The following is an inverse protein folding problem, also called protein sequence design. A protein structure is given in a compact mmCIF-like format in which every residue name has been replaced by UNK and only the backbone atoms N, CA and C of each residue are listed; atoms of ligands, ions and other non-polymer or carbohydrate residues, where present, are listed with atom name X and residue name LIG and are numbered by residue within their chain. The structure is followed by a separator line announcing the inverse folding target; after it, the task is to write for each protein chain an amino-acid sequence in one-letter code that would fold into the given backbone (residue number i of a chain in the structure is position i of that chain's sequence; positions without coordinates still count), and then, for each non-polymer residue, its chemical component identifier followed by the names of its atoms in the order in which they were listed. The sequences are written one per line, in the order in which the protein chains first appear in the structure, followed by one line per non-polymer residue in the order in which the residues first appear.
data_IF_397976037581
#
_entry.id   IF_397976037581
#
_cell.length_a   1.000
_cell.length_b   1.000
_cell.length_c   1.000
_cell.angle_alpha   90.00
_cell.angle_beta   90.00
_cell.angle_gamma   90.00
#
_symmetry.space_group_name_H-M   'P 1'
#
loop_
_entity.id
_entity.type
_entity.pdbx_description
1 polymer ?
#
# COMPACT_ATOMS: atom_id res chain seq x y z
N UNK A 1 24.31 7.63 -29.22
CA UNK A 1 23.67 6.54 -28.67
C UNK A 1 24.69 6.21 -27.29
N UNK A 2 23.82 6.74 -26.30
CA UNK A 2 24.78 6.52 -25.21
C UNK A 2 24.64 5.07 -24.19
N UNK A 3 25.65 4.25 -24.42
CA UNK A 3 25.16 2.80 -23.68
C UNK A 3 24.82 3.01 -22.34
N UNK A 4 23.66 2.64 -21.71
CA UNK A 4 23.27 2.77 -20.37
C UNK A 4 23.96 1.25 -19.82
N UNK A 5 24.82 1.30 -19.65
CA UNK A 5 25.64 0.45 -18.35
C UNK A 5 25.01 0.31 -17.42
N UNK A 6 23.93 -1.30 -17.61
CA UNK A 6 22.69 -1.66 -16.65
C UNK A 6 24.15 -2.11 -15.54
N UNK A 7 23.74 -1.49 -14.36
CA UNK A 7 23.94 -2.57 -13.30
C UNK A 7 24.33 -3.58 -12.98
N UNK A 8 25.54 -4.27 -12.57
CA UNK A 8 25.09 -5.81 -11.97
C UNK A 8 24.65 -6.00 -10.99
N UNK A 9 24.45 -7.42 -11.16
CA UNK A 9 23.32 -7.72 -9.81
C UNK A 9 23.78 -7.60 -8.21
N UNK A 10 24.65 -7.68 -7.84
CA UNK A 10 25.66 -7.30 -6.66
C UNK A 10 25.97 -6.00 -6.85
N UNK A 11 26.29 -4.61 -7.56
CA UNK A 11 25.90 -3.30 -7.55
C UNK A 11 24.69 -3.10 -6.80
N UNK A 12 23.42 -3.64 -7.38
CA UNK A 12 21.94 -3.24 -6.91
C UNK A 12 21.96 -3.82 -5.87
N UNK A 13 22.81 -4.95 -5.37
CA UNK A 13 22.36 -5.13 -4.19
C UNK A 13 22.80 -4.86 -3.17
N UNK A 14 24.19 -3.74 -3.28
CA UNK A 14 24.64 -3.22 -2.40
C UNK A 14 24.08 -1.39 -2.22
N UNK A 15 23.42 -1.31 -3.38
CA UNK A 15 22.49 0.09 -2.98
C UNK A 15 21.71 -0.23 -2.22
N UNK A 16 20.80 -1.50 -2.89
CA UNK A 16 19.37 -2.16 -1.60
C UNK A 16 20.26 -1.81 -0.35
N UNK A 17 21.24 -2.13 -0.12
CA UNK A 17 21.62 -2.62 1.62
C UNK A 17 21.88 -1.14 1.84
N UNK A 18 21.81 -0.25 1.49
CA UNK A 18 22.13 1.36 1.44
C UNK A 18 20.88 2.04 1.73
N UNK A 19 19.77 1.53 1.33
CA UNK A 19 18.42 1.86 1.51
C UNK A 19 17.53 0.82 2.42
N UNK A 20 18.30 -0.18 3.08
CA UNK A 20 17.60 -0.98 4.18
C UNK A 20 18.18 -0.18 5.37
N UNK A 21 16.78 0.83 5.68
CA UNK A 21 16.67 1.13 6.65
C UNK A 21 16.75 -0.04 7.44
N UNK A 22 17.66 -0.23 8.56
CA UNK A 22 17.47 -0.74 9.31
C UNK A 22 16.12 -1.60 9.96
N UNK A 23 15.80 -2.82 9.60
CA UNK A 23 14.31 -3.04 9.96
C UNK A 23 14.50 -2.44 11.46
N UNK A 24 13.40 -1.48 11.46
CA UNK A 24 12.42 -0.90 13.16
C UNK A 24 12.88 -2.37 13.82
N UNK A 25 14.22 -2.51 14.61
CA UNK A 25 14.28 -3.53 15.20
C UNK A 25 13.43 -4.26 15.80
N UNK A 26 12.94 -5.52 15.35
CA UNK A 26 12.18 -6.31 16.25
C UNK A 26 12.61 -5.78 17.85
N UNK A 27 11.59 -5.85 18.64
CA UNK A 27 12.19 -5.49 20.02
C UNK A 27 12.81 -6.94 20.53
N UNK A 28 14.48 -6.41 20.83
CA UNK A 28 15.27 -7.02 21.71
C UNK A 28 14.13 -8.27 22.46
N UNK A 29 14.25 -9.37 22.26
CA UNK A 29 13.22 -10.41 23.08
C UNK A 29 13.62 -10.13 24.69
N UNK A 30 12.96 -9.43 25.66
CA UNK A 30 13.54 -9.21 26.78
C UNK A 30 13.39 -7.54 26.89
N UNK A 31 12.92 -6.62 26.38
CA UNK A 31 12.85 -5.28 26.45
C UNK A 31 11.26 -5.09 26.27
N UNK A 32 10.49 -4.69 27.00
CA UNK A 32 9.16 -4.78 26.78
C UNK A 32 9.13 -3.14 26.60
N UNK A 33 9.24 -2.70 25.44
CA UNK A 33 8.85 -0.73 25.37
C UNK A 33 7.63 -0.75 25.77
N UNK A 34 7.88 0.83 26.42
CA UNK A 34 6.57 1.20 26.41
C UNK A 34 6.83 2.87 26.55
N UNK A 35 5.81 3.15 26.07
CA UNK A 35 5.52 4.90 26.02
C UNK A 35 5.33 5.23 27.14
N UNK A 36 6.10 6.60 27.66
CA UNK A 36 6.12 7.25 29.07
C UNK A 36 4.85 7.80 29.03
N UNK A 37 4.45 8.62 30.25
CA UNK A 37 3.70 9.59 30.23
C UNK A 37 3.97 10.84 29.46
N UNK A 38 4.58 11.44 29.55
CA UNK A 38 5.24 12.66 28.30
C UNK A 38 4.78 12.13 26.97
N UNK A 39 6.03 10.50 26.86
CA UNK A 39 5.42 10.48 25.21
C UNK A 39 3.99 10.32 24.61
N UNK A 40 3.58 9.60 25.15
CA UNK A 40 1.55 9.66 25.17
C UNK A 40 0.92 10.97 25.00
N UNK A 41 0.96 12.00 26.47
CA UNK A 41 0.99 13.57 25.96
C UNK A 41 1.33 14.01 25.00
N UNK A 42 2.53 13.80 24.72
CA UNK A 42 3.23 14.30 23.04
C UNK A 42 2.08 14.10 22.08
N UNK A 43 2.14 12.88 21.61
CA UNK A 43 1.18 12.06 20.28
C UNK A 43 -0.06 13.00 20.25
N UNK A 44 -0.91 12.82 21.54
CA UNK A 44 -1.93 13.44 21.83
C UNK A 44 -2.37 14.92 21.30
N UNK A 45 -0.89 15.68 21.78
CA UNK A 45 -1.09 16.94 21.68
C UNK A 45 -0.20 17.47 19.92
N UNK A 46 0.12 16.62 19.85
CA UNK A 46 0.55 16.71 17.88
C UNK A 46 0.27 16.20 17.19
N UNK A 47 -0.75 15.35 17.35
CA UNK A 47 -1.25 14.57 16.14
C UNK A 47 -3.11 15.14 16.15
N UNK A 48 -3.43 15.47 14.63
CA UNK A 48 -4.01 16.08 13.88
C UNK A 48 -5.56 14.74 14.29
N UNK A 49 -5.16 13.73 14.02
CA UNK A 49 -5.78 12.51 13.87
C UNK A 49 -6.03 11.94 15.21
N UNK A 50 -6.75 10.65 15.74
CA UNK A 50 -6.92 9.96 16.63
C UNK A 50 -5.88 9.54 16.99
N UNK A 51 -5.46 8.92 18.43
CA UNK A 51 -4.70 8.17 19.24
C UNK A 51 -5.37 7.69 20.11
N UNK A 52 -5.28 5.81 19.53
CA UNK A 52 -5.80 4.98 20.71
C UNK A 52 -5.07 4.00 21.10
N UNK A 53 -5.02 4.05 22.74
CA UNK A 53 -3.88 3.35 23.38
C UNK A 53 -5.43 1.74 24.14
N UNK A 54 -4.30 0.80 24.26
CA UNK A 54 -5.41 -0.40 25.04
C UNK A 54 -6.42 -0.36 26.03
N UNK A 55 -6.61 0.76 26.62
CA UNK A 55 -7.46 0.80 27.64
C UNK A 55 -9.09 2.00 27.31
N UNK A 56 -8.74 2.27 25.70
CA UNK A 56 -9.98 3.04 25.26
C UNK A 56 -10.75 2.12 24.79
N UNK A 57 -12.04 2.47 24.18
CA UNK A 57 -13.23 1.40 24.24
C UNK A 57 -13.18 0.62 23.16
N UNK A 58 -12.74 1.90 22.03
CA UNK A 58 -12.44 0.82 20.65
C UNK A 58 -11.41 0.30 20.17
N UNK A 59 -10.75 -0.06 21.25
CA UNK A 59 -9.34 -0.63 21.32
C UNK A 59 -9.50 -1.83 20.28
N UNK A 60 -10.57 -2.76 20.81
CA UNK A 60 -10.82 -4.17 20.32
C UNK A 60 -10.99 -3.91 19.03
N UNK A 61 -11.74 -3.02 19.00
CA UNK A 61 -12.13 -3.05 16.77
C UNK A 61 -11.06 -2.20 16.33
N UNK A 62 -10.63 -1.33 16.77
CA UNK A 62 -9.38 -0.32 15.99
C UNK A 62 -8.16 -1.68 15.60
N UNK A 63 -8.02 -2.32 16.42
CA UNK A 63 -6.56 -3.28 16.59
C UNK A 63 -6.77 -4.47 15.43
N UNK A 64 -7.89 -4.71 14.67
CA UNK A 64 -8.68 -5.56 14.10
C UNK A 64 -7.45 -5.02 12.38
N UNK A 65 -7.80 -6.41 11.91
CA UNK A 65 -7.19 -6.54 10.65
C UNK A 65 -8.47 -7.28 9.62
N UNK A 66 -8.71 -7.05 8.56
CA UNK A 66 -9.64 -7.39 6.93
C UNK A 66 -9.92 -9.15 7.88
N UNK A 67 -8.61 -9.85 7.88
CA UNK A 67 -8.57 -11.35 8.34
C UNK A 67 -8.46 -11.71 10.06
N UNK A 68 -9.82 -11.92 10.30
CA UNK A 68 -9.86 -11.98 12.23
C UNK A 68 -8.87 -12.94 12.43
N UNK A 69 -7.80 -14.16 11.72
CA UNK A 69 -7.38 -14.96 12.37
C UNK A 69 -5.75 -14.52 12.77
N UNK A 70 -5.86 -12.44 12.24
CA UNK A 70 -4.27 -12.40 12.88
C UNK A 70 -5.07 -11.22 14.19
N UNK A 71 -4.24 -12.03 15.53
CA UNK A 71 -4.82 -11.14 16.42
C UNK A 71 -3.34 -10.50 17.46
N UNK A 72 -3.40 -9.42 16.71
CA UNK A 72 -2.18 -8.69 17.24
C UNK A 72 -2.99 -7.60 18.97
N UNK A 73 -1.66 -7.14 19.28
CA UNK A 73 -2.08 -6.12 20.50
C UNK A 73 -1.01 -5.12 20.46
N UNK A 74 -0.92 -3.74 19.81
CA UNK A 74 -0.30 -2.47 19.53
C UNK A 74 -0.28 -2.04 20.95
N UNK A 75 0.78 -1.21 21.48
CA UNK A 75 0.61 -0.26 22.59
C UNK A 75 -0.21 0.72 21.92
N UNK A 76 0.08 1.34 20.81
CA UNK A 76 -0.63 2.30 20.58
C UNK A 76 -1.19 2.59 19.45
N UNK A 77 -2.04 2.78 18.55
CA UNK A 77 -2.58 3.15 16.73
C UNK A 77 -2.77 4.30 16.82
N UNK A 78 -2.04 4.98 16.20
CA UNK A 78 -2.23 6.83 15.37
C UNK A 78 -2.99 6.74 14.52
N UNK A 79 -4.45 6.93 14.27
CA UNK A 79 -5.18 6.98 13.23
C UNK A 79 -4.44 8.49 12.60
N UNK A 80 -3.42 8.57 11.41
CA UNK A 80 -2.85 10.03 10.54
C UNK A 80 -3.87 10.79 9.87
N UNK A 81 -4.49 11.59 10.28
CA UNK A 81 -5.08 12.34 9.15
C UNK A 81 -4.24 13.00 8.60
N UNK A 82 -2.62 13.49 8.46
CA UNK A 82 -2.12 14.25 7.61
C UNK A 82 -0.61 14.05 7.69
N UNK A 83 0.63 14.02 6.86
CA UNK A 83 1.86 13.93 6.89
C UNK A 83 2.58 14.00 8.41
N UNK A 84 1.91 15.70 9.19
CA UNK A 84 2.55 15.67 10.38
C UNK A 84 2.19 14.67 11.10
N UNK A 85 1.35 14.12 11.39
CA UNK A 85 0.73 12.64 12.22
C UNK A 85 1.90 12.15 12.43
N UNK A 86 1.96 11.35 11.06
CA UNK A 86 3.37 10.32 10.15
C UNK A 86 4.18 10.53 11.03
N UNK A 87 5.00 11.78 10.67
CA UNK A 87 6.15 12.21 11.06
C UNK A 87 6.10 12.13 12.72
N UNK A 88 5.41 12.89 13.58
CA UNK A 88 5.08 12.99 14.55
C UNK A 88 5.51 11.27 15.60
N UNK A 89 4.66 10.46 14.78
CA UNK A 89 4.16 9.40 15.45
C UNK A 89 5.73 8.15 14.96
N UNK A 90 6.07 8.25 13.77
CA UNK A 90 7.81 8.10 13.54
C UNK A 90 8.69 8.54 14.49
N UNK A 91 8.69 10.09 15.07
CA UNK A 91 9.28 9.91 15.89
C UNK A 91 8.92 9.49 17.18
N UNK A 92 8.23 9.58 17.97
CA UNK A 92 7.88 8.68 19.29
C UNK A 92 8.30 7.12 19.32
N UNK A 93 7.82 6.87 18.09
CA UNK A 93 8.12 5.28 18.21
C UNK A 93 9.59 5.13 18.39
N UNK A 94 10.71 6.25 16.97
CA UNK A 94 12.05 6.06 17.09
C UNK A 94 12.19 6.28 18.82
N UNK A 95 12.38 7.45 19.49
CA UNK A 95 12.51 7.80 20.46
C UNK A 95 11.98 6.54 21.93
N UNK A 96 11.03 6.09 21.41
CA UNK A 96 10.57 4.96 23.08
C UNK A 96 11.13 3.61 21.83
N UNK A 97 11.74 2.98 20.97
CA UNK A 97 12.19 2.34 20.66
C UNK A 97 11.36 0.89 20.35
N UNK A 98 10.06 1.37 20.10
CA UNK A 98 9.36 1.10 19.41
C UNK A 98 9.25 0.29 17.78
N UNK A 99 8.63 -1.06 17.44
CA UNK A 99 8.71 -1.24 16.57
C UNK A 99 7.28 -1.07 15.63
N UNK A 100 6.99 -0.09 14.61
CA UNK A 100 6.14 0.43 13.77
C UNK A 100 5.17 -0.84 12.61
N UNK A 101 4.02 -0.76 12.39
CA UNK A 101 3.58 -1.22 11.67
C UNK A 101 2.98 -0.26 10.60
N UNK A 102 2.65 -0.37 9.73
CA UNK A 102 1.94 1.02 8.55
C UNK A 102 0.92 0.02 8.41
N UNK A 103 -0.28 0.69 8.43
CA UNK A 103 -1.71 -0.01 7.77
C UNK A 103 -1.96 1.37 7.48
N UNK A 104 -2.90 0.96 5.75
CA UNK A 104 -3.91 1.24 5.39
C UNK A 104 -5.17 1.13 5.16
N UNK A 105 -5.49 0.02 4.18
CA UNK A 105 -7.02 -0.49 4.15
C UNK A 105 -7.01 -1.97 5.66
N UNK A 106 -6.17 -2.29 5.77
CA UNK A 106 -6.31 -3.33 6.81
C UNK A 106 -6.13 -4.69 6.63
N UNK A 107 -5.46 -4.75 4.73
CA UNK A 107 -5.89 -5.91 4.05
C UNK A 107 -4.48 -6.99 3.88
N UNK A 108 -3.91 -7.06 5.12
CA UNK A 108 -2.26 -7.30 4.43
C UNK A 108 -2.82 -8.99 4.89
N UNK A 109 -2.49 -9.66 3.53
CA UNK A 109 -2.89 -11.22 3.66
C UNK A 109 -1.60 -12.46 4.75
N UNK A 110 -0.91 -11.57 5.04
CA UNK A 110 0.31 -11.84 6.11
C UNK A 110 0.53 -10.86 7.24
N UNK A 111 -0.70 -10.59 7.76
CA UNK A 111 -1.04 -9.72 9.06
C UNK A 111 0.17 -8.92 9.51
N UNK A 112 0.98 -8.04 8.33
CA UNK A 112 1.86 -7.16 8.38
C UNK A 112 1.60 -5.38 8.95
N UNK A 113 0.45 -5.35 8.68
CA UNK A 113 -0.09 -4.05 8.88
C UNK A 113 -0.30 -3.73 10.91
N UNK A 114 -0.47 -4.80 11.35
CA UNK A 114 -0.56 -4.74 12.90
C UNK A 114 0.39 -5.50 13.77
N UNK A 115 1.26 -5.04 14.71
CA UNK A 115 1.96 -5.82 15.51
C UNK A 115 1.69 -5.96 17.25
N UNK A 116 2.41 -6.57 17.84
CA UNK A 116 1.98 -6.80 19.06
C UNK A 116 3.60 -5.92 20.03
N UNK A 117 2.98 -4.89 21.13
CA UNK A 117 3.67 -4.20 21.67
C UNK A 117 4.64 -2.92 21.29
N UNK A 118 4.15 -3.04 19.85
CA UNK A 118 5.07 -1.39 19.37
C UNK A 118 3.56 -0.72 18.63
N UNK A 119 3.63 -0.06 17.64
CA UNK A 119 2.89 1.09 17.34
C UNK A 119 2.17 1.02 15.93
N UNK A 120 0.71 1.06 15.43
CA UNK A 120 0.74 1.29 14.25
C UNK A 120 0.11 2.55 13.94
N UNK A 121 0.88 2.74 12.91
CA UNK A 121 0.55 4.37 12.13
C UNK A 121 -0.05 3.54 11.08
N UNK A 122 -1.80 4.07 11.51
CA UNK A 122 -3.03 3.74 10.55
C UNK A 122 -3.18 5.41 9.53
N UNK A 123 -3.09 5.18 8.21
CA UNK A 123 -2.89 6.31 7.08
C UNK A 123 -4.94 5.88 6.61
N UNK A 124 -5.61 5.37 7.32
CA UNK A 124 -6.81 5.19 6.50
C UNK A 124 -8.05 6.07 6.94
N UNK A 125 -7.27 7.66 7.34
CA UNK A 125 -8.15 8.65 7.45
C UNK A 125 -7.55 9.85 6.23
N UNK A 126 -5.89 9.30 5.70
CA UNK A 126 -5.70 10.03 4.88
C UNK A 126 -5.97 9.35 3.06
N UNK A 127 -7.70 10.23 2.80
CA UNK A 127 -8.13 9.71 1.49
C UNK A 127 -8.01 11.00 0.54
N UNK A 128 -8.00 11.25 -0.82
CA UNK A 128 -8.03 12.25 -1.42
C UNK A 128 -7.45 11.58 -2.83
N UNK A 129 -8.34 12.16 -3.97
CA UNK A 129 -7.82 12.01 -5.54
C UNK A 129 -7.39 13.47 -6.20
N UNK A 130 -6.81 13.54 -6.45
CA UNK A 130 -6.49 14.73 -7.57
C UNK A 130 -6.14 14.41 -9.05
N UNK A 131 -6.94 14.65 -9.68
CA UNK A 131 -6.70 14.34 -11.46
C UNK A 131 -5.88 15.22 -11.91
N UNK A 132 -4.98 15.15 -12.75
CA UNK A 132 -3.84 16.26 -13.63
C UNK A 132 -3.96 15.33 -14.74
N UNK A 133 -5.27 15.96 -15.90
CA UNK A 133 -5.93 15.89 -16.72
C UNK A 133 -4.66 15.84 -17.95
N UNK A 134 -4.10 16.65 -17.79
CA UNK A 134 -3.22 17.25 -18.81
C UNK A 134 -1.91 16.81 -18.83
N UNK A 135 -1.48 16.19 -17.74
CA UNK A 135 -0.34 15.52 -17.76
C UNK A 135 -0.67 13.84 -17.48
N UNK A 136 -1.55 13.53 -18.08
CA UNK A 136 -2.42 12.47 -17.79
C UNK A 136 -1.71 11.72 -16.86
N UNK A 137 -1.39 12.37 -15.44
CA UNK A 137 -1.57 12.05 -14.25
C UNK A 137 -2.34 11.77 -12.95
N UNK A 138 -2.40 11.19 -11.75
CA UNK A 138 -3.15 11.43 -10.96
C UNK A 138 -2.93 11.37 -9.88
N UNK A 139 -2.94 12.23 -8.42
CA UNK A 139 -2.26 11.22 -7.34
C UNK A 139 -3.29 11.39 -5.99
N UNK A 140 -2.94 10.66 -5.37
CA UNK A 140 -4.15 9.43 -4.30
C UNK A 140 -3.05 9.26 -3.05
N UNK A 141 -3.71 9.84 -1.72
CA UNK A 141 -3.40 9.27 -0.86
C UNK A 141 -3.49 8.41 -0.04
N UNK A 142 -2.65 7.59 0.56
CA UNK A 142 -2.13 6.39 0.98
C UNK A 142 -3.32 5.18 1.11
N UNK A 143 -4.18 6.32 2.19
CA UNK A 143 -5.68 5.95 2.24
C UNK A 143 -6.80 5.57 1.74
N UNK A 144 -6.33 6.01 0.59
CA UNK A 144 -7.99 6.02 -0.21
C UNK A 144 -7.98 4.54 -0.81
N UNK A 145 -9.43 4.15 -0.88
CA UNK A 145 -9.87 2.77 -0.84
C UNK A 145 -10.60 3.46 -1.98
N UNK A 146 -10.35 1.90 -3.17
CA UNK A 146 -10.61 1.74 -4.40
C UNK A 146 -11.81 1.89 -4.82
N UNK A 147 -12.77 1.99 -4.12
CA UNK A 147 -14.23 2.21 -4.45
C UNK A 147 -14.28 3.73 -4.29
N UNK A 148 -13.31 4.89 -3.50
CA UNK A 148 -13.11 6.02 -4.08
C UNK A 148 -12.13 6.59 -4.77
N UNK A 149 -11.73 5.50 -5.19
CA UNK A 149 -10.33 6.08 -6.66
C UNK A 149 -11.06 5.50 -7.55
N UNK A 150 -11.94 4.73 -7.95
CA UNK A 150 -12.47 4.28 -9.06
C UNK A 150 -13.44 5.16 -9.14
N UNK A 151 -14.38 5.25 -8.13
CA UNK A 151 -15.28 6.66 -8.23
C UNK A 151 -14.89 8.53 -8.78
N UNK A 152 -13.75 8.28 -8.04
CA UNK A 152 -12.92 9.80 -8.77
C UNK A 152 -12.88 9.50 -10.27
N UNK A 153 -12.25 8.56 -10.92
CA UNK A 153 -12.19 8.34 -12.50
C UNK A 153 -13.38 8.09 -12.86
N UNK A 154 -14.26 7.38 -12.34
CA UNK A 154 -15.61 7.03 -13.28
C UNK A 154 -16.25 8.40 -14.24
N UNK A 155 -16.51 7.95 -15.33
CA UNK A 155 -16.51 9.00 -16.45
C UNK A 155 -15.58 9.79 -16.76
N UNK A 156 -14.79 9.72 -16.52
CA UNK A 156 -13.87 10.89 -17.07
C UNK A 156 -12.34 10.02 -18.31
N UNK A 157 -13.00 8.92 -18.64
CA UNK A 157 -12.38 8.22 -19.70
C UNK A 157 -11.13 7.58 -19.09
N UNK A 158 -10.35 8.42 -18.34
CA UNK A 158 -8.81 7.94 -17.47
C UNK A 158 -9.05 6.56 -16.37
N UNK A 159 -8.49 5.51 -16.99
CA UNK A 159 -8.05 4.82 -15.72
C UNK A 159 -6.61 4.29 -15.50
N UNK A 160 -6.75 3.74 -14.06
CA UNK A 160 -5.27 3.05 -13.20
C UNK A 160 -5.80 1.64 -12.78
N UNK A 161 -5.36 0.20 -13.73
CA UNK A 161 -5.45 -0.70 -12.73
C UNK A 161 -5.36 -0.83 -11.40
N UNK A 162 -6.22 -1.33 -10.88
CA UNK A 162 -6.90 -1.44 -9.22
C UNK A 162 -7.40 -2.91 -9.07
N UNK A 163 -6.98 -3.35 -7.82
CA UNK A 163 -7.94 -4.42 -7.37
C UNK A 163 -9.69 -4.47 -7.66
N UNK A 164 -10.04 -5.55 -7.28
CA UNK A 164 -11.56 -6.19 -7.25
C UNK A 164 -12.13 -6.17 -6.34
N UNK A 165 -11.79 -5.20 -4.79
CA UNK A 165 -12.14 -5.40 -3.27
C UNK A 165 -11.82 -4.20 -3.22
N UNK A 166 -13.37 -3.10 -3.64
CA UNK A 166 -13.73 -1.97 -2.90
C UNK A 166 -12.89 -1.27 -1.95
N UNK A 167 -12.56 -2.12 -0.59
CA UNK A 167 -12.04 -1.51 0.86
C UNK A 167 -10.79 -1.73 0.96
N UNK A 168 -9.96 -2.09 -0.19
CA UNK A 168 -8.13 -2.12 -0.61
C UNK A 168 -7.99 -0.71 -0.14
N UNK A 169 -6.79 -0.33 0.04
CA UNK A 169 -6.67 0.95 -0.15
C UNK A 169 -4.80 0.41 -1.07
N UNK A 170 -5.07 2.18 -1.70
CA UNK A 170 -4.20 2.04 -2.70
C UNK A 170 -2.45 1.58 -2.31
N UNK A 171 -1.95 2.18 -1.01
CA UNK A 171 -0.25 2.08 -0.49
C UNK A 171 0.14 0.87 -0.47
N UNK A 172 -1.02 -0.05 0.05
CA UNK A 172 -0.87 -1.16 0.49
C UNK A 172 -0.52 -2.10 -0.70
N UNK A 173 -1.37 -2.03 -1.33
CA UNK A 173 -1.54 -2.57 -2.97
C UNK A 173 -0.30 -2.25 -4.22
N UNK A 174 -0.15 -1.07 -4.10
CA UNK A 174 0.55 -0.50 -5.10
C UNK A 174 2.21 -0.98 -5.03
N UNK A 175 2.30 -1.20 -3.48
CA UNK A 175 4.33 -1.79 -2.79
C UNK A 175 4.06 -3.01 -3.30
N UNK A 176 2.76 -3.62 -3.07
CA UNK A 176 2.83 -5.49 -3.64
C UNK A 176 2.69 -6.09 -5.03
N UNK A 177 2.83 -5.06 -5.81
CA UNK A 177 2.69 -4.87 -7.18
C UNK A 177 1.72 -4.59 -7.73
N UNK A 178 0.36 -5.05 -6.97
CA UNK A 178 -0.98 -4.74 -7.40
C UNK A 178 -1.87 -4.83 -8.52
N UNK A 179 -2.19 -6.36 -8.86
CA UNK A 179 -2.94 -7.34 -9.53
C UNK A 179 -4.37 -7.02 -9.53
N UNK A 180 -5.45 -7.11 -11.16
CA UNK A 180 -6.58 -6.28 -11.04
C UNK A 180 -6.99 -7.06 -12.55
N UNK A 181 -7.99 -6.93 -13.13
CA UNK A 181 -9.22 -7.37 -13.88
C UNK A 181 -8.33 -6.42 -15.18
N UNK A 182 -7.84 -5.75 -15.31
CA UNK A 182 -7.08 -4.58 -16.29
C UNK A 182 -5.59 -4.79 -16.51
N UNK A 183 -5.33 -5.37 -15.59
CA UNK A 183 -3.66 -5.50 -15.27
C UNK A 183 -3.04 -6.63 -16.55
N UNK A 184 -3.89 -7.57 -17.31
CA UNK A 184 -3.75 -8.46 -18.63
C UNK A 184 -3.20 -7.23 -19.93
N UNK A 185 -3.84 -6.20 -20.03
CA UNK A 185 -4.17 -5.33 -21.05
C UNK A 185 -3.07 -4.19 -20.71
N UNK A 186 -3.03 -3.80 -19.57
CA UNK A 186 -2.66 -2.42 -18.96
C UNK A 186 -1.04 -2.69 -17.99
N UNK A 187 -0.32 -3.95 -17.50
CA UNK A 187 0.28 -4.14 -16.66
C UNK A 187 -0.74 -3.97 -14.73
N UNK A 188 0.40 -4.52 -14.01
CA UNK A 188 -0.19 -3.94 -12.31
C UNK A 188 -0.06 -2.71 -12.27
N UNK A 189 -0.57 -2.62 -11.23
CA UNK A 189 -0.78 -0.96 -10.71
C UNK A 189 0.57 -0.25 -10.36
N UNK A 190 1.72 -1.17 -10.06
CA UNK A 190 3.11 -0.58 -9.77
C UNK A 190 3.65 -0.35 -11.38
N UNK A 191 3.49 -0.37 -12.60
CA UNK A 191 3.66 -0.54 -13.79
C UNK A 191 3.22 1.11 -13.74
N UNK A 192 2.18 1.78 -13.86
CA UNK A 192 1.53 2.97 -13.53
C UNK A 192 2.18 3.70 -12.20
N UNK A 193 2.62 3.50 -11.21
CA UNK A 193 3.48 4.32 -10.74
C UNK A 193 3.92 5.24 -11.50
N UNK A 194 4.36 6.29 -11.46
CA UNK A 194 4.98 7.97 -11.51
C UNK A 194 5.77 8.22 -10.65
N UNK A 195 5.14 8.37 -9.53
CA UNK A 195 6.30 9.03 -8.34
C UNK A 195 5.42 7.69 -6.84
N UNK A 196 6.48 8.29 -6.08
CA UNK A 196 5.63 8.45 -4.35
C UNK A 196 6.36 9.36 -3.75
N UNK A 197 5.65 9.80 -2.64
CA UNK A 197 5.97 10.80 -2.02
C UNK A 197 5.95 10.00 -0.18
N UNK A 198 7.65 10.09 0.18
CA UNK A 198 7.64 8.72 1.17
C UNK A 198 8.16 9.58 2.65
N UNK A 199 7.91 9.17 3.42
CA UNK A 199 8.48 9.69 5.21
C UNK A 199 9.85 8.57 4.72
N UNK A 200 10.45 8.55 5.33
CA UNK A 200 11.57 7.95 5.86
C UNK A 200 11.80 7.50 7.38
N UNK A 201 12.72 6.43 7.76
CA UNK A 201 12.89 6.37 9.10
C UNK A 201 13.85 7.30 9.74
N UNK A 202 14.20 8.33 9.13
CA UNK A 202 15.09 9.69 9.35
C UNK A 202 14.30 10.77 9.43
N UNK A 203 12.83 10.64 9.68
CA UNK A 203 12.48 11.59 9.54
C UNK A 203 11.98 12.78 7.97
N UNK A 204 12.83 12.05 7.40
CA UNK A 204 13.26 12.96 6.33
C UNK A 204 12.11 12.69 5.23
N UNK A 205 11.26 13.52 4.35
CA UNK A 205 10.07 13.18 3.46
C UNK A 205 10.86 13.52 1.94
N UNK A 206 10.95 12.29 1.47
CA UNK A 206 11.13 12.16 0.17
C UNK A 206 10.51 12.06 -1.05
N UNK A 207 10.78 12.58 -2.59
CA UNK A 207 10.00 11.79 -3.65
C UNK A 207 10.96 10.80 -4.27
N UNK A 208 10.31 10.10 -4.56
CA UNK A 208 11.04 8.27 -5.32
C UNK A 208 10.42 8.65 -6.62
N UNK A 209 11.01 8.66 -7.75
CA UNK A 209 10.54 8.75 -9.13
C UNK A 209 11.89 8.41 -9.57
N UNK A 210 11.86 7.69 -11.16
CA UNK A 210 12.60 7.07 -11.99
C UNK A 210 13.86 8.08 -12.69
N UNK A 211 14.03 9.13 -12.07
CA UNK A 211 14.88 10.10 -11.65
C UNK A 211 15.85 10.72 -11.02
N UNK A 212 14.75 10.84 -9.75
CA UNK A 212 14.68 10.70 -8.05
C UNK A 212 15.26 10.06 -7.24
N UNK A 213 15.77 9.62 -6.11
CA UNK A 213 15.49 8.23 -5.28
C UNK A 213 15.14 6.85 -6.26
N UNK A 214 15.84 6.63 -7.24
CA UNK A 214 15.17 5.88 -8.47
C UNK A 214 15.49 4.44 -7.64
N UNK A 215 16.40 4.19 -6.94
CA UNK A 215 16.46 2.95 -6.10
C UNK A 215 15.27 2.70 -5.35
N UNK A 216 14.54 3.80 -4.23
CA UNK A 216 13.48 3.48 -3.72
C UNK A 216 12.58 3.20 -4.54
N UNK A 217 12.31 3.73 -5.69
CA UNK A 217 11.18 3.64 -6.83
C UNK A 217 11.37 2.79 -7.15
N UNK A 218 12.08 1.65 -7.63
CA UNK A 218 11.97 0.51 -7.38
C UNK A 218 11.66 -0.07 -6.87
N UNK A 219 12.37 -0.07 -5.74
CA UNK A 219 11.63 -1.29 -4.14
C UNK A 219 9.70 -0.79 -3.65
N UNK A 220 9.79 0.41 -3.79
CA UNK A 220 8.21 0.37 -3.63
C UNK A 220 7.48 -0.16 -4.61
N UNK A 221 7.92 -0.54 -5.75
CA UNK A 221 7.09 -1.37 -6.75
C UNK A 221 7.02 -2.67 -7.35
N UNK A 222 6.81 -3.26 -5.70
CA UNK A 222 6.73 -4.67 -5.37
C UNK A 222 7.89 -5.22 -4.57
N UNK A 223 8.25 -4.64 -3.73
CA UNK A 223 9.30 -4.62 -2.22
C UNK A 223 8.34 -5.02 -1.03
N UNK A 224 7.05 -4.82 -0.94
CA UNK A 224 6.21 -5.28 -0.06
C UNK A 224 5.50 -3.63 0.55
N UNK A 225 4.66 -3.42 1.39
CA UNK A 225 4.67 -2.46 2.06
C UNK A 225 5.18 -2.42 3.52
N UNK A 226 6.01 -1.10 4.08
CA UNK A 226 6.32 -0.84 5.41
C UNK A 226 7.60 -1.49 5.52
N UNK A 227 8.72 -1.48 4.33
CA UNK A 227 9.85 -1.97 4.41
C UNK A 227 10.90 -0.67 4.22
N UNK A 228 10.42 0.62 3.66
CA UNK A 228 11.33 1.24 2.96
C UNK A 228 10.77 2.72 3.65
N UNK A 229 9.67 2.95 4.49
CA UNK A 229 9.09 4.07 4.70
C UNK A 229 7.91 3.98 4.76
N UNK A 230 7.02 5.15 5.12
CA UNK A 230 5.61 5.58 4.99
C UNK A 230 5.41 6.21 3.89
N UNK A 231 4.65 5.44 2.83
CA UNK A 231 4.00 5.88 1.46
C UNK A 231 3.19 7.20 1.96
N UNK A 232 2.68 8.59 1.99
CA UNK A 232 2.41 9.23 1.84
C UNK A 232 1.56 9.85 1.18
N UNK A 233 1.78 9.85 -0.53
CA UNK A 233 0.94 9.88 -1.94
C UNK A 233 1.98 8.75 -2.54
N UNK A 234 0.93 8.55 -3.92
CA UNK A 234 0.68 7.56 -5.04
C UNK A 234 0.55 8.46 -6.37
N UNK A 235 1.48 8.63 -6.96
CA UNK A 235 1.28 9.32 -8.19
C UNK A 235 1.20 8.42 -9.21
N UNK A 236 -0.13 7.91 -10.51
CA UNK A 236 0.17 7.34 -11.41
C UNK A 236 0.34 7.84 -12.72
N UNK A 237 0.17 7.19 -13.52
CA UNK A 237 0.11 6.96 -15.14
C UNK A 237 -1.13 6.89 -15.70
N UNK A 238 -2.20 7.67 -15.94
CA UNK A 238 -3.78 7.24 -16.18
C UNK A 238 -3.24 6.99 -17.82
N UNK A 239 -4.29 5.50 -18.37
CA UNK A 239 -4.52 4.93 -19.53
C UNK A 239 -5.63 5.38 -19.75
N UNK A 240 -6.02 5.84 -21.18
CA UNK A 240 -7.33 5.79 -21.71
C UNK A 240 -8.26 4.64 -22.17
N UNK A 241 -9.28 4.33 -20.83
CA UNK A 241 -10.66 3.54 -21.21
C UNK A 241 -11.33 4.04 -20.82
N UNK A 242 -12.40 4.70 -22.12
CA UNK A 242 -13.61 4.79 -21.70
C UNK A 242 -14.57 4.23 -21.27
N UNK A 243 -14.51 2.58 -21.94
CA UNK A 243 -15.58 2.01 -21.12
C UNK A 243 -15.31 0.74 -21.12
N UNK A 244 -15.92 -0.10 -20.01
CA UNK A 244 -15.84 -1.84 -19.80
C UNK A 244 -16.81 -2.20 -19.81
N UNK A 245 -16.99 -3.65 -20.67
CA UNK A 245 -18.16 -4.26 -20.84
C UNK A 245 -17.95 -5.57 -20.16
N UNK A 246 -18.43 -6.14 -19.15
CA UNK A 246 -18.77 -7.29 -17.82
C UNK A 246 -19.55 -8.07 -18.81
N UNK A 247 -19.76 -9.33 -17.62
CA UNK A 247 -20.78 -10.20 -18.19
C UNK A 247 -20.20 -11.18 -16.69
N UNK A 248 -21.01 -11.90 -16.61
CA UNK A 248 -21.22 -12.93 -15.48
C UNK A 248 -21.99 -14.15 -15.88
N UNK A 249 -21.53 -15.51 -16.02
CA UNK A 249 -22.62 -16.68 -16.07
C UNK A 249 -22.12 -17.64 -14.83
N UNK A 250 -23.22 -18.06 -14.08
CA UNK A 250 -23.23 -19.13 -13.34
C UNK A 250 -23.50 -20.51 -14.03
N UNK A 251 -22.93 -21.52 -13.68
CA UNK A 251 -22.98 -22.69 -14.20
C UNK A 251 -23.71 -23.79 -12.99
N UNK A 252 -23.88 -24.62 -13.02
CA UNK A 252 -24.52 -25.76 -11.89
C UNK A 252 -23.02 -26.68 -11.46
N UNK A 253 -23.16 -26.74 -9.91
CA UNK A 253 -21.64 -27.29 -10.11
C UNK A 253 -21.28 -29.05 -10.56
N UNK A 254 -22.70 -29.81 -10.94
CA UNK A 254 -22.11 -30.77 -11.79
C UNK A 254 -21.32 -30.38 -13.03
N UNK A 255 -21.57 -29.39 -13.79
CA UNK A 255 -21.31 -29.43 -14.89
C UNK A 255 -19.68 -28.22 -14.44
N UNK A 256 -19.38 -28.39 -13.40
CA UNK A 256 -17.52 -27.87 -13.27
C UNK A 256 -17.02 -28.52 -13.76
N UNK A 257 -16.21 -29.66 -13.97
CA UNK A 257 -14.99 -30.02 -14.75
C UNK A 257 -15.34 -29.89 -16.35
N UNK A 258 -16.53 -29.72 -17.30
CA UNK A 258 -16.66 -29.47 -18.52
C UNK A 258 -16.28 -28.39 -18.71
N UNK A 259 -16.77 -27.19 -17.63
CA UNK A 259 -16.64 -25.55 -17.76
C UNK A 259 -15.06 -25.46 -17.93
N UNK A 260 -14.58 -26.16 -16.80
CA UNK A 260 -13.58 -25.28 -16.57
C UNK A 260 -12.07 -26.20 -17.55
N UNK A 261 -12.40 -27.66 -18.55
CA UNK A 261 -12.08 -28.03 -19.45
C UNK A 261 -11.80 -26.86 -21.07
N UNK A 262 -13.27 -26.26 -20.82
CA UNK A 262 -13.36 -25.88 -22.07
C UNK A 262 -12.75 -24.52 -21.85
N UNK A 263 -12.63 -23.67 -20.47
CA UNK A 263 -12.39 -22.63 -20.49
C UNK A 263 -10.35 -22.57 -20.64
N UNK A 264 -9.86 -23.27 -20.08
CA UNK A 264 -8.76 -24.34 -20.10
C UNK A 264 -8.42 -24.16 -21.39
N UNK A 265 -8.86 -25.11 -22.29
CA UNK A 265 -8.42 -25.10 -23.46
C UNK A 265 -8.84 -24.06 -24.09
N UNK A 266 -10.00 -23.03 -24.52
CA UNK A 266 -10.08 -22.19 -25.41
C UNK A 266 -10.18 -20.64 -24.95
N UNK A 267 -9.59 -20.52 -23.63
CA UNK A 267 -9.70 -19.13 -22.96
C UNK A 267 -8.22 -18.49 -22.53
N UNK A 268 -7.76 -20.01 -22.04
CA UNK A 268 -6.50 -19.47 -21.24
C UNK A 268 -5.01 -20.36 -22.25
N UNK A 269 -5.21 -21.55 -22.67
CA UNK A 269 -4.26 -22.04 -23.49
C UNK A 269 -4.15 -20.95 -25.23
N UNK A 270 -4.86 -20.82 -25.52
CA UNK A 270 -5.48 -20.20 -27.06
C UNK A 270 -5.35 -18.62 -27.49
N UNK A 271 -4.86 -17.99 -26.17
CA UNK A 271 -4.88 -16.85 -26.21
C UNK A 271 -6.60 -15.90 -26.59
N UNK A 272 -7.23 -16.06 -25.63
CA UNK A 272 -7.83 -15.06 -25.06
C UNK A 272 -7.63 -13.73 -25.97
N UNK A 273 -8.59 -13.17 -26.08
CA UNK A 273 -7.87 -11.37 -26.56
C UNK A 273 -7.22 -10.58 -25.33
N UNK A 274 -6.17 -10.22 -25.30
CA UNK A 274 -5.61 -9.27 -24.02
C UNK A 274 -6.59 -8.26 -23.41
N UNK A 275 -7.66 -7.89 -23.70
CA UNK A 275 -8.10 -6.81 -23.61
C UNK A 275 -9.72 -7.94 -22.71
N UNK A 276 -9.47 -9.44 -22.71
CA UNK A 276 -10.44 -10.14 -22.15
C UNK A 276 -9.78 -10.34 -20.90
N UNK A 277 -10.72 -11.01 -19.73
CA UNK A 277 -10.59 -11.20 -18.33
C UNK A 277 -11.57 -12.38 -18.04
N UNK A 278 -11.19 -13.10 -17.86
CA UNK A 278 -12.00 -14.42 -16.87
C UNK A 278 -12.22 -14.50 -14.85
N UNK A 279 -12.59 -14.90 -14.05
CA UNK A 279 -12.80 -15.04 -13.07
C UNK A 279 -12.91 -16.01 -12.88
#
# INVERSE_FOLDING_TARGET
MAHRKSLTRAAKQRRIAHFLVQPLQAPTPGHSATLTGVQKADLEARTVGRVVFPWDADYDADRQETNPAFQYYPLVIVYCACETDVLVSMGVASDAGLAVSVRSGGHSTAGYSVNTGGMVIDLSEMKGVVLDEDRALVHVLPGTPFEVFNGALNGTGWHVPTGACGSVCVAGFVQGGGYGYTSRTYGIQSDKAAAFRVALASGTVVTANERENADLFWALRGGTGGNFGVVLQVSYHMVRLPSVWGWSITWQAAQAAQVLALLQKDYTRQGAPPNSWAT
#
